data_IF_622980635275
#
_entry.id   IF_622980635275
#
_cell.length_a   1.000
_cell.length_b   1.000
_cell.length_c   1.000
_cell.angle_alpha   90.00
_cell.angle_beta   90.00
_cell.angle_gamma   90.00
#
_symmetry.space_group_name_H-M   'P 1'
#
loop_
_entity.id
_entity.type
_entity.pdbx_description
1 polymer ?
#
# COMPACT_ATOMS: atom_id res chain seq x y z
N UNK A 1 -39.54 36.65 -45.18
CA UNK A 1 -39.40 35.45 -45.46
C UNK A 1 -37.81 35.49 -44.79
N UNK A 2 -37.85 34.48 -44.22
CA UNK A 2 -36.34 33.62 -43.34
C UNK A 2 -35.26 33.88 -44.18
N UNK A 3 -34.33 33.69 -43.65
CA UNK A 3 -33.02 33.18 -43.38
C UNK A 3 -32.52 31.81 -43.42
N UNK A 4 -32.24 30.92 -44.45
CA UNK A 4 -31.21 29.98 -43.53
C UNK A 4 -29.62 30.47 -43.63
N UNK A 5 -29.25 30.20 -42.16
CA UNK A 5 -28.90 29.14 -41.47
C UNK A 5 -27.46 28.23 -41.80
N UNK A 6 -26.32 29.23 -41.87
CA UNK A 6 -24.63 28.86 -41.94
C UNK A 6 -24.92 28.06 -40.55
N UNK A 7 -24.69 26.93 -40.93
CA UNK A 7 -24.26 25.98 -39.33
C UNK A 7 -22.68 25.83 -39.59
N UNK A 8 -22.34 26.21 -38.03
CA UNK A 8 -21.16 26.09 -37.84
C UNK A 8 -20.33 24.77 -37.99
N UNK A 9 -19.14 24.62 -38.38
CA UNK A 9 -18.65 23.12 -38.10
C UNK A 9 -18.59 23.23 -36.79
N UNK A 10 -18.94 21.68 -36.21
CA UNK A 10 -18.57 21.18 -34.71
C UNK A 10 -16.98 21.40 -34.20
N UNK A 11 -16.79 22.65 -33.44
CA UNK A 11 -15.13 22.95 -33.26
C UNK A 11 -15.30 21.22 -32.34
N UNK A 12 -14.39 20.48 -32.09
CA UNK A 12 -13.93 19.41 -32.16
C UNK A 12 -13.13 19.70 -30.23
N UNK A 13 -13.80 20.08 -29.66
CA UNK A 13 -13.71 20.28 -28.34
C UNK A 13 -12.96 19.21 -28.21
N UNK A 14 -11.29 19.06 -28.02
CA UNK A 14 -11.06 18.30 -27.32
C UNK A 14 -11.48 18.38 -25.73
N UNK A 15 -12.16 17.08 -25.60
CA UNK A 15 -12.60 17.14 -24.20
C UNK A 15 -11.15 16.74 -23.58
N UNK A 16 -11.44 18.03 -22.33
CA UNK A 16 -9.81 17.74 -21.50
C UNK A 16 -10.20 16.54 -21.14
N UNK A 17 -9.05 15.31 -21.15
CA UNK A 17 -9.30 14.19 -20.43
C UNK A 17 -9.16 14.59 -18.73
N UNK A 18 -10.33 14.99 -18.43
CA UNK A 18 -9.92 15.16 -17.03
C UNK A 18 -9.50 13.74 -16.17
N UNK A 19 -7.86 13.84 -16.29
CA UNK A 19 -7.15 12.82 -15.64
C UNK A 19 -8.24 12.57 -14.31
N UNK A 20 -8.33 10.99 -14.10
CA UNK A 20 -9.35 10.89 -13.06
C UNK A 20 -8.71 10.47 -11.86
N UNK A 21 -9.05 11.85 -10.90
CA UNK A 21 -8.38 11.74 -9.86
C UNK A 21 -8.47 10.54 -8.87
N UNK A 22 -7.69 10.03 -8.84
CA UNK A 22 -8.11 8.37 -8.33
C UNK A 22 -8.00 8.94 -7.42
N UNK A 23 -8.53 8.59 -5.61
CA UNK A 23 -8.63 9.85 -4.90
C UNK A 23 -7.93 7.91 -4.08
N UNK A 24 -6.42 8.24 -4.07
CA UNK A 24 -6.11 7.03 -3.25
C UNK A 24 -5.71 7.47 -1.73
N UNK A 25 -6.45 6.86 -0.69
CA UNK A 25 -5.51 7.12 0.53
C UNK A 25 -4.70 6.07 0.70
N UNK A 26 -3.41 6.76 0.89
CA UNK A 26 -2.30 5.85 1.12
C UNK A 26 -2.03 6.20 2.69
N UNK A 27 -1.27 5.22 3.06
CA UNK A 27 -0.55 5.24 5.01
C UNK A 27 -0.01 6.84 5.39
N UNK A 28 -0.82 6.97 6.29
CA UNK A 28 -0.19 8.32 7.05
C UNK A 28 1.41 8.03 6.98
N UNK A 29 1.60 9.63 6.69
CA UNK A 29 3.15 9.72 6.59
C UNK A 29 3.92 9.37 5.04
N UNK A 30 3.19 8.81 4.20
CA UNK A 30 3.48 8.32 2.67
C UNK A 30 2.89 9.45 1.98
N UNK A 31 3.60 9.95 0.78
CA UNK A 31 3.16 10.47 0.03
C UNK A 31 3.88 9.97 -1.45
N UNK A 32 3.33 10.20 -2.67
CA UNK A 32 4.00 9.95 -4.13
C UNK A 32 3.79 11.14 -5.10
N UNK A 33 5.39 11.60 -5.35
CA UNK A 33 5.17 12.95 -6.03
C UNK A 33 6.63 12.93 -6.98
N UNK A 34 6.08 12.21 -8.24
CA UNK A 34 7.41 11.37 -9.04
C UNK A 34 8.23 10.60 -8.17
N UNK A 35 8.26 10.74 -6.90
CA UNK A 35 9.05 9.72 -6.47
C UNK A 35 8.54 9.27 -4.97
N UNK A 36 8.81 8.39 -4.28
CA UNK A 36 8.14 7.72 -2.83
C UNK A 36 9.03 8.38 -2.04
N UNK A 37 8.24 9.20 -1.56
CA UNK A 37 8.51 10.40 -0.15
C UNK A 37 7.92 9.74 1.34
N UNK A 38 8.47 9.73 2.36
CA UNK A 38 8.03 9.49 3.61
C UNK A 38 8.65 10.81 4.63
N UNK A 39 7.50 10.86 5.65
CA UNK A 39 7.68 11.88 6.78
C UNK A 39 8.24 10.96 7.77
N UNK A 40 9.69 11.69 8.06
CA UNK A 40 10.55 11.65 9.05
C UNK A 40 10.76 12.34 10.13
N UNK A 41 10.81 12.01 11.44
CA UNK A 41 10.60 13.09 12.36
C UNK A 41 12.10 13.05 13.25
N UNK A 42 12.91 13.94 13.56
CA UNK A 42 13.52 14.13 14.30
C UNK A 42 13.53 13.78 15.63
N UNK A 43 15.05 14.02 16.34
CA UNK A 43 15.44 13.52 17.67
C UNK A 43 14.36 14.89 18.34
N UNK A 44 14.41 16.19 17.48
CA UNK A 44 14.30 17.30 18.17
C UNK A 44 12.37 17.43 18.25
N UNK A 45 11.86 16.47 17.51
CA UNK A 45 10.46 16.40 17.25
C UNK A 45 9.96 16.76 15.36
N UNK A 46 10.93 17.47 14.83
CA UNK A 46 10.58 17.89 14.04
C UNK A 46 10.53 17.36 12.92
N UNK A 47 9.23 17.79 12.03
CA UNK A 47 8.84 16.58 11.02
C UNK A 47 9.30 17.37 9.50
N UNK A 48 9.80 16.44 8.40
CA UNK A 48 10.35 16.87 7.32
C UNK A 48 9.92 15.52 6.13
N UNK A 49 9.79 15.90 4.90
CA UNK A 49 9.57 14.77 3.74
C UNK A 49 10.92 14.30 3.53
N UNK A 50 11.14 13.44 3.17
CA UNK A 50 12.42 12.87 2.68
C UNK A 50 12.17 11.76 1.76
N UNK A 51 13.25 11.63 0.87
CA UNK A 51 12.82 10.23 -0.29
C UNK A 51 12.83 9.00 0.53
N UNK A 52 12.19 8.19 -0.08
CA UNK A 52 12.02 6.67 0.68
C UNK A 52 13.32 5.78 -0.60
N UNK A 53 14.32 5.17 -0.15
CA UNK A 53 15.02 4.38 -0.95
C UNK A 53 14.11 2.98 -1.54
N UNK A 54 13.80 3.20 -2.64
CA UNK A 54 13.07 1.74 -3.25
C UNK A 54 14.14 1.03 -3.75
N UNK A 55 15.04 1.15 -4.12
CA UNK A 55 16.47 0.25 -4.53
C UNK A 55 16.60 -1.01 -3.47
N UNK A 56 16.59 -2.49 -4.08
CA UNK A 56 17.22 -3.41 -2.76
C UNK A 56 18.62 -3.15 -2.59
N UNK A 57 18.73 -3.34 -1.44
CA UNK A 57 20.03 -3.08 -0.37
C UNK A 57 21.04 -4.09 -0.83
N UNK A 58 22.54 -3.90 -1.76
CA UNK A 58 23.41 -4.74 -2.20
C UNK A 58 23.96 -5.68 -1.45
N UNK A 59 23.89 -5.30 0.50
CA UNK A 59 24.79 -5.66 1.23
C UNK A 59 23.75 -6.19 2.36
N UNK A 60 22.28 -6.59 1.73
CA UNK A 60 21.55 -7.12 2.88
C UNK A 60 21.32 -8.27 2.92
N UNK A 61 20.94 -9.17 4.05
CA UNK A 61 21.04 -10.82 3.79
C UNK A 61 20.25 -11.52 2.64
N UNK A 62 20.19 -12.85 1.48
CA UNK A 62 19.39 -13.09 1.59
C UNK A 62 18.07 -12.61 1.49
N UNK A 63 17.35 -11.94 0.84
CA UNK A 63 15.91 -11.79 0.75
C UNK A 63 14.69 -12.25 -0.33
N UNK A 64 14.96 -13.61 -1.12
CA UNK A 64 14.43 -14.20 -1.92
C UNK A 64 12.77 -13.78 -2.23
N UNK A 65 12.28 -13.45 -1.37
CA UNK A 65 10.61 -12.90 -1.83
C UNK A 65 10.46 -11.72 -1.15
N UNK A 66 11.40 -10.32 -0.71
CA UNK A 66 11.50 -9.42 -0.54
C UNK A 66 10.64 -8.90 0.46
N UNK A 67 10.84 -10.11 1.35
CA UNK A 67 9.81 -9.76 2.83
C UNK A 67 10.74 -8.62 3.62
N UNK A 68 12.20 -8.82 4.20
CA UNK A 68 12.78 -7.85 4.69
C UNK A 68 13.06 -6.22 3.97
N UNK A 69 12.84 -6.15 2.88
CA UNK A 69 12.61 -5.16 1.87
C UNK A 69 11.59 -4.29 2.13
N UNK A 70 10.27 -4.84 2.28
CA UNK A 70 9.05 -4.57 2.73
C UNK A 70 9.18 -4.52 4.20
N UNK A 71 9.37 -5.22 4.98
CA UNK A 71 9.35 -4.46 6.39
C UNK A 71 9.99 -3.72 6.65
N UNK A 72 11.66 -2.92 6.33
CA UNK A 72 12.19 -2.02 6.44
C UNK A 72 11.43 -0.97 6.01
N UNK A 73 10.62 -0.75 5.23
CA UNK A 73 9.90 0.41 4.51
C UNK A 73 8.52 0.56 5.34
N UNK A 74 8.32 -0.20 5.72
CA UNK A 74 6.65 0.04 6.38
C UNK A 74 7.06 0.34 7.67
N UNK A 75 8.19 -0.26 8.62
CA UNK A 75 8.50 0.08 9.35
C UNK A 75 8.96 1.90 9.58
N UNK A 76 9.75 1.87 8.73
CA UNK A 76 10.63 3.40 8.47
C UNK A 76 9.67 4.55 8.04
N UNK A 77 8.18 4.06 8.13
CA UNK A 77 7.64 4.92 7.35
C UNK A 77 6.29 5.01 8.37
N UNK A 78 5.87 3.98 8.99
CA UNK A 78 5.20 3.47 10.51
C UNK A 78 5.61 4.28 11.63
N UNK A 79 6.84 4.49 12.00
CA UNK A 79 7.27 5.20 12.92
C UNK A 79 8.05 6.32 12.36
N UNK A 80 7.90 7.04 11.57
CA UNK A 80 8.74 8.44 10.69
C UNK A 80 10.19 8.50 11.22
N UNK A 81 11.04 7.00 11.59
CA UNK A 81 12.23 7.19 11.92
C UNK A 81 13.26 7.28 10.87
N UNK A 82 14.51 7.59 10.73
CA UNK A 82 15.27 7.42 9.51
C UNK A 82 15.80 6.22 8.98
N UNK A 83 15.62 6.10 8.11
CA UNK A 83 16.25 5.24 7.69
C UNK A 83 17.39 4.73 7.92
N UNK A 84 18.62 5.84 7.56
CA UNK A 84 19.90 4.68 8.19
C UNK A 84 19.85 4.33 9.40
N UNK A 85 18.81 4.84 9.90
CA UNK A 85 18.89 4.51 11.46
C UNK A 85 18.62 2.81 11.83
N UNK A 86 17.61 2.60 10.66
CA UNK A 86 16.26 1.33 11.60
C UNK A 86 17.33 -0.24 10.74
N UNK A 87 17.94 -0.62 11.51
CA UNK A 87 19.05 -1.91 11.34
C UNK A 87 17.80 -2.60 11.54
N UNK A 88 17.66 -3.87 10.55
CA UNK A 88 16.98 -5.31 11.00
C UNK A 88 17.76 -5.88 11.94
N UNK A 89 17.15 -6.71 12.16
CA UNK A 89 17.86 -7.74 12.90
C UNK A 89 19.09 -8.79 12.38
N UNK A 90 19.62 -8.91 12.89
CA UNK A 90 21.05 -9.71 11.98
C UNK A 90 20.82 -11.25 11.50
N UNK A 91 20.47 -11.92 12.61
CA UNK A 91 19.43 -13.11 12.48
C UNK A 91 17.69 -13.31 12.02
N UNK A 92 17.82 -12.94 10.57
CA UNK A 92 16.29 -13.09 10.41
C UNK A 92 16.46 -14.22 9.16
N UNK A 93 15.75 -15.08 9.39
CA UNK A 93 15.41 -15.95 8.59
C UNK A 93 15.07 -15.31 6.79
N UNK A 94 15.77 -16.66 5.92
CA UNK A 94 15.61 -16.13 4.85
C UNK A 94 14.52 -16.19 4.32
N UNK A 95 13.08 -16.94 4.99
CA UNK A 95 12.08 -17.18 4.61
C UNK A 95 11.31 -17.24 5.83
N UNK A 96 10.52 -16.00 5.57
CA UNK A 96 9.49 -16.18 7.10
C UNK A 96 7.97 -16.44 6.19
N UNK A 97 7.44 -17.32 6.98
CA UNK A 97 6.24 -17.26 7.20
C UNK A 97 5.42 -16.27 7.69
N UNK A 98 3.75 -16.51 7.74
CA UNK A 98 2.75 -15.37 7.77
C UNK A 98 3.10 -15.12 9.67
N UNK A 99 2.97 -16.42 10.52
CA UNK A 99 3.02 -15.82 11.69
C UNK A 99 4.29 -15.77 12.66
N UNK A 100 5.61 -16.45 11.74
CA UNK A 100 6.50 -15.84 12.08
C UNK A 100 7.48 -14.28 11.76
N UNK A 101 6.27 -13.61 11.04
CA UNK A 101 6.72 -12.40 10.38
C UNK A 101 6.00 -11.40 11.39
N UNK A 102 4.79 -11.66 11.49
CA UNK A 102 4.10 -11.44 12.90
C UNK A 102 4.62 -11.15 13.60
N UNK A 103 5.48 -11.88 14.40
CA UNK A 103 6.04 -12.01 16.11
C UNK A 103 7.69 -11.53 15.54
N UNK A 104 8.22 -11.30 14.68
CA UNK A 104 9.08 -10.71 14.62
C UNK A 104 8.48 -9.15 14.41
N UNK A 105 7.60 -8.83 13.74
CA UNK A 105 7.12 -7.24 13.59
C UNK A 105 6.98 -6.71 15.19
N UNK A 106 5.92 -7.98 15.65
CA UNK A 106 5.87 -7.58 17.31
C UNK A 106 7.09 -6.95 18.10
N UNK A 107 8.16 -7.41 17.77
CA UNK A 107 9.12 -7.10 18.25
C UNK A 107 9.74 -5.99 17.87
N UNK A 108 9.91 -5.61 16.55
CA UNK A 108 10.23 -4.38 15.94
C UNK A 108 9.39 -2.96 16.07
N UNK A 109 8.32 -2.95 15.67
CA UNK A 109 7.08 -2.16 16.05
C UNK A 109 6.34 -2.58 17.45
N UNK A 110 7.12 -2.47 18.62
CA UNK A 110 6.18 -2.77 20.00
C UNK A 110 5.06 -1.63 20.28
N UNK A 111 4.69 -0.05 18.94
CA UNK A 111 3.80 -0.01 19.02
C UNK A 111 2.52 0.70 18.21
N UNK A 112 2.89 -1.24 17.47
CA UNK A 112 1.84 -1.29 16.54
C UNK A 112 1.15 -2.52 17.18
N UNK A 113 -0.38 -2.64 16.82
CA UNK A 113 -0.82 -3.86 16.98
C UNK A 113 -0.93 -5.01 15.60
N UNK A 114 -0.06 -5.67 15.95
CA UNK A 114 0.56 -7.16 14.99
C UNK A 114 -0.34 -8.21 14.99
N UNK A 115 -0.93 -8.38 13.84
CA UNK A 115 -2.01 -9.57 13.85
C UNK A 115 -1.80 -9.97 12.05
N UNK A 116 -1.83 -11.74 12.46
CA UNK A 116 -1.25 -12.79 11.32
C UNK A 116 -2.74 -13.13 11.29
N UNK A 117 -3.36 -12.92 9.80
CA UNK A 117 -4.32 -13.68 9.29
C UNK A 117 -3.85 -14.36 8.19
N UNK A 118 -4.80 -15.58 8.20
CA UNK A 118 -4.82 -16.87 7.45
C UNK A 118 -5.83 -16.25 6.12
N UNK A 119 -5.49 -16.48 5.08
CA UNK A 119 -6.33 -15.92 3.55
C UNK A 119 -7.88 -15.83 3.99
N UNK A 120 -8.28 -14.85 3.93
CA UNK A 120 -10.42 -15.06 4.08
C UNK A 120 -10.82 -13.98 3.09
N UNK A 121 -12.12 -14.21 2.94
CA UNK A 121 -13.05 -13.26 1.69
C UNK A 121 -12.37 -11.74 2.29
N UNK A 122 -12.62 -11.36 3.47
CA UNK A 122 -12.38 -10.14 4.27
C UNK A 122 -10.93 -9.62 4.52
N UNK A 123 -10.10 -10.33 4.13
CA UNK A 123 -8.43 -9.85 4.06
C UNK A 123 -8.36 -8.41 3.32
N UNK A 124 -8.91 -8.23 2.03
CA UNK A 124 -8.54 -7.06 1.68
C UNK A 124 -8.92 -5.60 2.34
N UNK A 125 -10.69 -5.89 3.46
CA UNK A 125 -11.21 -5.17 3.73
C UNK A 125 -10.23 -5.14 5.89
N UNK A 126 -9.77 -6.00 6.06
CA UNK A 126 -8.96 -5.95 6.94
C UNK A 126 -7.45 -4.76 6.77
N UNK A 127 -6.80 -4.80 5.74
CA UNK A 127 -5.83 -4.26 4.87
C UNK A 127 -6.25 -2.92 4.95
N UNK A 128 -6.95 -2.30 4.32
CA UNK A 128 -8.10 -0.77 4.02
C UNK A 128 -8.29 -0.10 5.41
N UNK A 129 -8.76 -1.25 6.54
CA UNK A 129 -8.76 -0.92 7.79
C UNK A 129 -7.53 -0.37 8.40
N UNK A 130 -6.64 -1.17 8.20
CA UNK A 130 -5.47 -0.71 8.84
C UNK A 130 -4.66 0.53 8.40
N UNK A 131 -4.73 0.45 7.09
CA UNK A 131 -4.93 1.55 6.51
C UNK A 131 -5.29 3.12 7.14
N UNK A 132 -6.38 2.37 7.34
CA UNK A 132 -7.21 4.08 8.13
C UNK A 132 -7.12 4.37 9.72
N UNK A 133 -6.25 3.35 10.26
CA UNK A 133 -5.68 3.30 12.05
C UNK A 133 -4.63 3.55 11.71
N UNK A 134 -4.13 4.47 10.60
CA UNK A 134 -3.02 5.09 10.80
C UNK A 134 -1.41 4.23 10.52
N UNK A 135 -1.96 2.53 10.30
CA UNK A 135 -1.35 1.40 10.13
C UNK A 135 -1.17 1.04 8.35
N UNK A 136 -0.63 -0.05 8.44
CA UNK A 136 -0.44 -0.99 7.17
C UNK A 136 -0.58 -2.43 7.31
N UNK A 137 -0.35 -3.22 6.19
CA UNK A 137 0.04 -4.38 6.06
C UNK A 137 0.83 -4.59 5.08
N UNK A 138 1.43 -6.51 5.21
CA UNK A 138 2.08 -6.64 4.41
C UNK A 138 1.43 -7.92 3.75
N UNK A 139 1.77 -8.02 2.57
CA UNK A 139 0.49 -9.35 2.04
C UNK A 139 1.78 -10.46 1.47
N UNK A 140 1.38 -11.73 1.58
CA UNK A 140 2.23 -12.81 1.01
C UNK A 140 0.98 -13.45 -0.43
N UNK A 141 1.61 -12.82 -1.81
CA UNK A 141 0.97 -13.34 -2.54
C UNK A 141 2.15 -14.83 -3.35
N UNK A 142 1.03 -14.75 -4.61
CA UNK A 142 2.06 -16.44 -5.50
C UNK A 142 1.21 -15.32 -6.82
N UNK A 143 2.02 -15.58 -8.05
CA UNK A 143 1.56 -15.32 -9.12
C UNK A 143 2.49 -15.62 -10.37
N UNK A 144 1.94 -16.70 -10.99
CA UNK A 144 2.71 -17.39 -12.06
C UNK A 144 3.66 -16.32 -12.76
N UNK A 145 2.99 -15.32 -13.41
CA UNK A 145 4.09 -14.19 -13.85
C UNK A 145 5.02 -13.23 -13.31
N UNK A 146 5.64 -13.73 -12.13
CA UNK A 146 6.62 -13.37 -11.28
C UNK A 146 7.21 -13.74 -10.93
N UNK A 147 9.20 -13.31 -11.30
CA UNK A 147 9.90 -13.98 -11.07
C UNK A 147 10.56 -14.24 -9.87
N UNK A 148 10.73 -15.42 -9.18
CA UNK A 148 11.27 -15.98 -8.02
C UNK A 148 11.79 -17.01 -7.65
N UNK A 149 12.60 -16.87 -6.71
CA UNK A 149 12.92 -18.89 -6.32
C UNK A 149 12.35 -20.25 -6.06
N UNK A 150 11.12 -19.68 -6.00
CA UNK A 150 9.63 -20.33 -6.33
C UNK A 150 8.90 -19.76 -7.05
N UNK A 151 8.36 -20.36 -8.26
CA UNK A 151 7.39 -19.97 -9.39
C UNK A 151 6.31 -18.49 -8.59
N UNK A 152 6.86 -17.59 -8.88
CA UNK A 152 5.72 -16.58 -8.49
C UNK A 152 5.25 -15.90 -6.96
N UNK A 153 5.84 -17.11 -6.02
CA UNK A 153 5.78 -16.20 -4.16
C UNK A 153 6.61 -14.75 -3.95
N UNK A 154 5.82 -14.03 -3.76
CA UNK A 154 6.41 -12.78 -3.16
C UNK A 154 5.94 -12.09 -1.55
N UNK A 155 6.47 -10.96 -1.81
CA UNK A 155 5.93 -10.50 0.05
C UNK A 155 5.58 -8.95 -1.05
N UNK A 156 4.55 -8.20 -0.73
CA UNK A 156 4.15 -6.64 -1.13
C UNK A 156 3.91 -5.94 0.27
N UNK A 157 4.03 -4.82 0.08
CA UNK A 157 3.88 -3.85 1.60
C UNK A 157 2.83 -2.85 0.76
N UNK A 158 1.55 -3.13 1.40
CA UNK A 158 0.06 -2.14 1.25
C UNK A 158 0.54 -0.72 1.54
N UNK A 159 0.62 0.33 0.84
CA UNK A 159 0.69 1.58 0.96
C UNK A 159 -0.47 2.27 0.81
N UNK A 160 -1.74 2.08 0.29
CA UNK A 160 -2.69 2.31 0.99
C UNK A 160 -3.64 1.66 -0.31
N UNK A 161 -4.76 2.16 -0.21
CA UNK A 161 -6.07 1.89 -1.21
C UNK A 161 -6.92 2.87 -2.08
N UNK A 162 -7.76 2.54 -3.22
CA UNK A 162 -8.68 2.86 -3.45
C UNK A 162 -9.94 2.52 -3.12
N UNK A 163 -10.27 4.16 -2.77
CA UNK A 163 -12.18 3.99 -2.07
C UNK A 163 -13.16 3.28 -2.72
N UNK A 164 -14.16 2.54 -2.70
CA UNK A 164 -15.62 2.85 -3.26
C UNK A 164 -16.24 3.77 -3.16
N UNK A 165 -16.18 5.09 -4.72
CA UNK A 165 -17.09 5.89 -4.70
C UNK A 165 -18.49 5.32 -4.30
N UNK A 166 -19.19 6.76 -4.18
CA UNK A 166 -18.66 8.29 -3.56
C UNK A 166 -18.08 7.96 -2.34
N UNK A 167 -17.04 8.70 -1.85
CA UNK A 167 -16.76 9.34 -0.43
C UNK A 167 -17.77 10.36 -0.11
N UNK A 168 -18.32 9.76 1.28
CA UNK A 168 -19.11 11.25 2.02
C UNK A 168 -18.15 12.42 1.90
N UNK A 169 -18.43 13.29 1.50
CA UNK A 169 -17.64 14.69 1.58
C UNK A 169 -18.35 15.30 2.87
N UNK A 170 -16.54 14.47 3.54
CA UNK A 170 -16.72 15.93 4.57
C UNK A 170 -15.38 16.41 4.69
N UNK A 171 -15.64 17.62 4.29
CA UNK A 171 -14.89 18.83 3.80
C UNK A 171 -14.73 19.27 5.48
N UNK A 172 -14.18 18.06 6.07
CA UNK A 172 -13.34 18.63 7.53
C UNK A 172 -11.62 17.79 7.68
N UNK A 173 -10.69 19.10 7.45
CA UNK A 173 -9.64 18.49 7.87
C UNK A 173 -9.48 18.81 9.17
N UNK A 174 -9.76 17.10 9.94
CA UNK A 174 -9.94 17.49 11.58
C UNK A 174 -8.59 17.18 11.56
N UNK A 175 -8.00 17.81 12.84
CA UNK A 175 -6.48 17.69 13.09
C UNK A 175 -6.38 16.30 13.47
N UNK A 176 -4.94 15.98 13.12
CA UNK A 176 -4.67 13.98 13.68
C UNK A 176 -4.95 13.75 15.10
N UNK A 177 -5.40 14.83 15.67
CA UNK A 177 -5.65 14.33 17.32
C UNK A 177 -7.37 13.65 17.80
N UNK A 178 -8.18 14.02 16.74
CA UNK A 178 -9.01 13.45 16.90
C UNK A 178 -9.97 12.00 15.85
N UNK A 179 -9.11 11.64 15.51
CA UNK A 179 -9.75 10.01 14.46
C UNK A 179 -9.99 8.95 15.25
N UNK A 180 -11.25 9.06 14.64
CA UNK A 180 -12.47 7.56 15.66
C UNK A 180 -12.19 6.29 14.86
N UNK A 181 -11.58 5.39 15.50
CA UNK A 181 -11.09 3.79 14.67
C UNK A 181 -12.68 4.11 13.98
N UNK A 182 -12.59 3.53 13.13
CA UNK A 182 -13.88 3.79 11.72
C UNK A 182 -14.06 2.20 11.94
N UNK A 183 -15.07 1.79 12.17
CA UNK A 183 -15.71 0.72 12.51
C UNK A 183 -15.45 -0.69 11.09
N UNK A 184 -14.93 -2.01 10.97
CA UNK A 184 -14.68 -2.88 9.62
C UNK A 184 -16.12 -2.85 9.33
N UNK A 185 -17.24 -3.39 10.42
CA UNK A 185 -18.37 -3.41 9.98
C UNK A 185 -19.14 -2.26 8.94
N UNK A 186 -18.41 -0.92 9.07
CA UNK A 186 -19.00 -0.29 8.59
C UNK A 186 -18.18 0.69 7.04
N UNK A 187 -17.61 -0.21 6.81
CA UNK A 187 -15.77 -0.21 5.71
C UNK A 187 -16.75 -0.80 4.52
N UNK A 188 -16.38 0.20 3.78
CA UNK A 188 -17.39 -0.32 2.11
C UNK A 188 -16.33 -1.05 1.62
N UNK A 189 -16.22 -2.23 0.82
CA UNK A 189 -15.01 -2.75 0.01
C UNK A 189 -14.22 -1.98 -0.99
N UNK A 190 -12.95 -2.02 -0.31
CA UNK A 190 -12.27 -1.00 -1.39
C UNK A 190 -12.27 -1.31 -2.64
N UNK A 191 -12.10 -0.60 -3.61
CA UNK A 191 -11.98 -0.51 -4.83
C UNK A 191 -10.60 -2.07 -5.44
N UNK A 192 -9.72 -1.18 -4.89
CA UNK A 192 -8.58 -1.62 -4.87
C UNK A 192 -7.54 -2.12 -3.75
N UNK A 193 -6.94 -2.11 -3.14
CA UNK A 193 -5.16 -2.64 -2.49
C UNK A 193 -4.06 -1.75 -3.32
N UNK A 194 -3.90 -0.62 -2.36
CA UNK A 194 -2.32 0.10 -3.32
C UNK A 194 -1.13 -1.04 -2.38
N UNK A 195 -0.40 -1.79 -3.70
CA UNK A 195 0.66 -2.24 -2.99
C UNK A 195 2.08 -1.65 -3.45
N UNK A 196 3.37 -1.89 -2.89
CA UNK A 196 4.87 -1.99 -3.46
C UNK A 196 5.46 -3.36 -3.47
N UNK A 197 5.38 -4.20 -4.05
CA UNK A 197 6.24 -5.21 -4.33
C UNK A 197 7.55 -5.08 -4.03
N UNK A 198 8.78 -6.23 -3.83
CA UNK A 198 9.99 -6.01 -3.80
C UNK A 198 10.22 -6.18 -5.43
N UNK A 199 11.53 -5.54 -5.59
CA UNK A 199 12.21 -5.75 -6.69
C UNK A 199 11.59 -6.97 -8.05
N UNK A 200 10.55 -5.84 -8.04
CA UNK A 200 9.91 -6.70 -9.45
C UNK A 200 10.76 -5.99 -10.71
N UNK A 201 11.38 -6.85 -11.41
CA UNK A 201 11.99 -6.20 -13.04
C UNK A 201 10.85 -6.94 -13.79
N UNK A 202 10.09 -6.81 -13.50
CA UNK A 202 8.79 -6.37 -14.35
C UNK A 202 8.55 -5.06 -15.50
N UNK A 203 8.84 -4.72 -17.00
CA UNK A 203 9.30 -3.76 -17.86
C UNK A 203 8.26 -2.67 -17.56
N UNK A 204 7.58 -2.66 -16.63
CA UNK A 204 6.56 -1.40 -16.00
C UNK A 204 6.89 -0.90 -15.27
N UNK A 205 8.09 -0.75 -14.21
CA UNK A 205 8.29 0.14 -12.77
C UNK A 205 8.22 1.42 -13.17
N UNK A 206 6.92 2.15 -13.03
CA UNK A 206 6.61 3.47 -13.50
C UNK A 206 6.47 3.99 -11.81
N UNK A 207 6.93 3.38 -11.09
CA UNK A 207 7.22 4.22 -9.97
C UNK A 207 5.62 4.30 -9.29
N UNK A 208 4.93 4.13 -9.72
CA UNK A 208 3.35 3.94 -9.34
C UNK A 208 3.29 2.37 -8.55
N UNK A 209 1.85 2.61 -7.23
CA UNK A 209 1.92 1.23 -6.90
C UNK A 209 1.19 0.17 -7.43
N UNK A 210 1.53 -1.20 -7.62
CA UNK A 210 0.77 -2.00 -8.14
C UNK A 210 -0.76 -2.01 -7.40
N UNK A 211 -1.68 -2.29 -8.17
CA UNK A 211 -3.35 -2.47 -7.54
C UNK A 211 -3.43 -3.88 -7.67
N UNK A 212 -3.85 -4.32 -6.02
CA UNK A 212 -4.45 -5.59 -6.15
C UNK A 212 -6.11 -5.25 -6.01
N UNK A 213 -7.12 -6.01 -6.49
CA UNK A 213 -8.28 -6.27 -6.47
C UNK A 213 -8.80 -7.74 -6.00
N UNK A 214 -9.54 -8.09 -5.34
CA UNK A 214 -10.41 -8.89 -4.87
C UNK A 214 -11.70 -8.88 -5.54
N UNK A 215 -12.16 -9.81 -6.19
CA UNK A 215 -13.53 -9.90 -6.85
C UNK A 215 -14.27 -10.32 -6.12
N UNK A 216 -15.88 -10.53 -6.27
CA UNK A 216 -16.85 -10.84 -5.44
C UNK A 216 -16.56 -12.66 -5.40
N UNK A 217 -15.99 -13.18 -6.50
CA UNK A 217 -16.09 -14.72 -6.49
C UNK A 217 -14.79 -15.26 -5.42
N UNK A 218 -14.11 -14.16 -4.76
CA UNK A 218 -12.40 -13.92 -3.89
C UNK A 218 -11.75 -14.66 -4.46
N UNK A 219 -11.88 -14.32 -6.29
CA UNK A 219 -10.77 -14.71 -7.29
C UNK A 219 -8.98 -13.17 -6.83
N UNK A 220 -7.95 -13.07 -6.82
CA UNK A 220 -7.46 -12.03 -6.60
C UNK A 220 -6.84 -11.81 -7.86
N UNK A 221 -6.90 -10.41 -8.26
CA UNK A 221 -6.10 -10.17 -9.37
C UNK A 221 -4.97 -8.92 -9.29
N UNK A 222 -3.77 -8.88 -9.82
CA UNK A 222 -2.70 -7.64 -9.80
C UNK A 222 -2.82 -6.92 -10.86
N UNK A 223 -2.62 -5.99 -11.26
CA UNK A 223 -2.34 -4.78 -11.98
C UNK A 223 -1.40 -3.69 -12.00
N UNK A 224 -0.12 -3.57 -12.77
CA UNK A 224 0.87 -2.50 -12.34
C UNK A 224 0.32 -1.50 -13.04
N UNK A 225 1.22 -0.57 -13.03
CA UNK A 225 0.61 0.50 -13.94
C UNK A 225 0.30 0.90 -15.46
N UNK A 226 -0.99 0.86 -15.61
CA UNK A 226 -1.47 0.84 -17.36
C UNK A 226 -1.46 -0.78 -17.28
N UNK A 227 -0.57 -1.38 -16.68
CA UNK A 227 -0.60 -3.20 -17.56
C UNK A 227 -1.95 -3.92 -17.54
N UNK A 228 -2.19 -5.08 -17.94
CA UNK A 228 -3.16 -5.93 -18.13
C UNK A 228 -3.04 -6.44 -16.44
N UNK A 229 -4.35 -6.49 -15.68
CA UNK A 229 -4.84 -7.47 -14.73
C UNK A 229 -4.42 -9.38 -14.80
N UNK A 230 -3.39 -9.23 -13.77
CA UNK A 230 -3.01 -10.80 -13.78
C UNK A 230 -3.54 -11.72 -12.74
N UNK A 231 -3.42 -13.00 -12.57
CA UNK A 231 -4.57 -13.54 -11.36
C UNK A 231 -3.38 -13.92 -10.39
N UNK A 232 -3.32 -13.24 -8.84
CA UNK A 232 -2.70 -13.93 -7.97
C UNK A 232 -3.90 -14.81 -7.15
N UNK A 233 -2.64 -15.58 -6.59
CA UNK A 233 -3.42 -16.32 -5.09
C UNK A 233 -3.11 -15.56 -3.79
N UNK A 234 -3.79 -15.26 -2.82
CA UNK A 234 -3.55 -14.69 -1.70
C UNK A 234 -3.05 -16.00 -0.88
N UNK A 235 -2.12 -15.68 -0.28
CA UNK A 235 -1.54 -17.10 0.72
C UNK A 235 -1.21 -16.59 2.18
N UNK A 236 -1.34 -15.30 2.74
CA UNK A 236 -1.82 -14.83 3.67
C UNK A 236 -1.34 -13.00 3.84
N UNK A 237 -1.28 -12.80 4.70
CA UNK A 237 -1.58 -11.21 5.38
C UNK A 237 -1.10 -10.96 7.16
N UNK A 238 -0.40 -9.68 6.86
CA UNK A 238 -0.05 -9.15 8.36
C UNK A 238 -0.32 -7.90 8.60
N UNK A 239 -1.40 -7.40 9.50
CA UNK A 239 -2.17 -6.27 9.28
C UNK A 239 -1.10 -5.63 10.66
N UNK A 240 -0.96 -4.13 10.57
CA UNK A 240 -0.30 -3.43 11.36
C UNK A 240 -1.12 -1.78 11.80
N UNK A 241 -1.43 -2.27 12.67
CA UNK A 241 -2.47 -1.33 13.73
C UNK A 241 -2.10 -0.17 14.31
N UNK A 242 -2.26 1.04 14.67
CA UNK A 242 -1.93 1.40 15.35
C UNK A 242 -2.26 1.35 16.71
N UNK A 243 -0.74 0.83 18.07
CA UNK A 243 -1.83 0.23 19.22
C UNK A 243 -2.66 1.18 20.02
N UNK A 244 -3.82 1.76 19.57
CA UNK A 244 -4.41 2.41 21.06
C UNK A 244 -3.96 2.25 22.55
N UNK A 245 -3.46 3.33 23.02
CA UNK A 245 -3.14 3.49 24.25
C UNK A 245 -4.65 3.28 25.29
N UNK A 246 -3.70 1.94 26.04
CA UNK A 246 -5.27 1.59 27.00
C UNK A 246 -5.68 2.56 28.04
N UNK A 247 -7.02 3.12 27.64
CA UNK A 247 -7.56 3.84 27.96
C UNK A 247 -7.53 3.95 29.86
#
# INVERSE_FOLDING_TARGET
>A
MQKPDDAPEPCEREVPQEGIRLDHRLICGLRFDEHWQYRRRTESGHTSWTQLPMASDPVAPADPYGVWWCVRRCTVVLEQRSWLFLQLPTHLPAVAGVQEMAQILDVLMPDCNVQAHAQCAETHLLCAHAVEQAGSALLMLESPECDGPKPGIFWAWVVGYEPQLPLPCTEDCVAPDTWQPLDIQAMAPPQALLVLPFDWTIPWSSGYPTRIQVQADGSCHLQNADGPWHPCRWLGTVTLGARTAPA
#
